data_IF_802321192287
#
_entry.id   IF_802321192287
#
_cell.length_a   1.000
_cell.length_b   1.000
_cell.length_c   1.000
_cell.angle_alpha   90.00
_cell.angle_beta   90.00
_cell.angle_gamma   90.00
#
_symmetry.space_group_name_H-M   'P 1'
#
loop_
_entity.id
_entity.type
_entity.pdbx_description
1 polymer ?
#
# COMPACT_ATOMS: atom_id res chain seq x y z
N UNK A 1 23.85 1.23 -5.82
CA UNK A 1 23.71 1.03 -4.30
C UNK A 1 23.02 -0.59 -4.82
N UNK A 2 23.53 -2.11 -4.14
CA UNK A 2 22.83 -3.12 -4.09
C UNK A 2 22.03 -3.40 -3.64
N UNK A 3 20.54 -3.33 -3.83
CA UNK A 3 19.45 -3.76 -3.21
C UNK A 3 19.17 -5.26 -3.04
N UNK A 4 19.61 -5.83 -3.27
CA UNK A 4 19.50 -7.20 -3.61
C UNK A 4 20.17 -8.11 -2.38
N UNK A 5 21.51 -7.28 -1.72
CA UNK A 5 21.82 -7.67 -0.44
C UNK A 5 21.92 -7.03 0.81
N UNK A 6 21.12 -6.72 1.91
CA UNK A 6 21.05 -6.35 3.19
C UNK A 6 21.59 -6.94 4.17
N UNK A 7 22.36 -7.90 3.69
CA UNK A 7 23.14 -8.74 5.59
C UNK A 7 23.67 -8.25 5.92
N UNK A 8 24.30 -6.83 5.59
CA UNK A 8 25.07 -6.27 6.46
C UNK A 8 24.64 -5.42 7.42
N UNK A 9 23.46 -4.43 6.78
CA UNK A 9 22.47 -3.99 7.58
C UNK A 9 21.17 -4.78 8.54
N UNK A 10 20.84 -5.89 8.47
CA UNK A 10 20.17 -6.93 9.48
C UNK A 10 21.48 -7.43 10.44
N UNK A 11 22.90 -7.41 10.12
CA UNK A 11 23.77 -7.54 11.08
C UNK A 11 23.96 -6.58 11.85
N UNK A 12 24.08 -5.33 11.70
CA UNK A 12 24.42 -4.46 12.45
C UNK A 12 22.53 -4.25 13.60
N UNK A 13 22.00 -4.50 13.45
CA UNK A 13 20.59 -4.62 13.54
C UNK A 13 20.99 -5.64 15.20
N UNK A 14 21.56 -6.29 14.01
CA UNK A 14 21.47 -7.95 15.54
C UNK A 14 22.95 -7.34 16.47
N UNK A 15 23.88 -6.95 16.02
CA UNK A 15 24.91 -6.57 17.25
C UNK A 15 24.52 -5.49 18.23
N UNK A 16 23.32 -4.47 17.37
CA UNK A 16 23.06 -3.64 17.75
C UNK A 16 22.34 -3.56 19.38
N UNK A 17 21.89 -5.26 19.82
CA UNK A 17 20.61 -5.72 19.98
C UNK A 17 19.20 -5.36 20.13
N UNK A 18 18.92 -5.07 18.88
CA UNK A 18 17.87 -4.48 18.55
C UNK A 18 16.39 -5.69 18.33
N UNK A 19 15.52 -5.42 19.27
CA UNK A 19 14.40 -6.00 19.53
C UNK A 19 13.41 -5.62 18.66
N UNK A 20 13.08 -4.82 17.88
CA UNK A 20 12.51 -4.20 16.81
C UNK A 20 13.14 -3.37 15.80
N UNK A 21 12.55 -3.85 14.48
CA UNK A 21 13.55 -2.71 13.53
C UNK A 21 12.30 -2.01 12.62
N UNK A 22 12.04 -1.04 12.63
CA UNK A 22 11.24 -0.19 11.88
C UNK A 22 11.97 -0.15 10.13
N UNK A 23 10.67 -0.73 9.43
CA UNK A 23 11.25 -0.78 7.73
C UNK A 23 10.26 0.22 7.03
N UNK A 24 10.53 1.17 7.03
CA UNK A 24 10.20 2.32 5.87
C UNK A 24 10.87 2.23 4.42
N UNK A 25 9.92 1.18 3.91
CA UNK A 25 10.46 0.76 2.37
C UNK A 25 9.95 -0.68 2.43
N UNK A 26 10.18 -1.04 0.58
CA UNK A 26 9.03 -1.43 -0.15
C UNK A 26 9.43 -2.61 -0.11
N UNK A 27 8.28 -3.69 -0.06
CA UNK A 27 7.99 -5.13 -0.06
C UNK A 27 9.43 -6.23 -0.52
N UNK A 28 9.87 -5.53 -1.82
CA UNK A 28 10.53 -6.49 -2.38
C UNK A 28 12.26 -6.50 -1.66
N UNK A 29 12.81 -5.41 -0.90
CA UNK A 29 13.79 -5.08 -0.34
C UNK A 29 13.14 -5.84 1.26
N UNK A 30 12.05 -5.71 1.94
CA UNK A 30 12.29 -6.41 2.97
C UNK A 30 11.82 -7.96 2.80
N UNK A 31 11.55 -8.43 2.20
CA UNK A 31 11.64 -9.83 1.71
C UNK A 31 13.31 -10.42 2.28
N UNK A 32 14.34 -9.52 1.32
CA UNK A 32 15.98 -9.62 1.38
C UNK A 32 16.18 -9.29 2.86
N UNK A 33 15.62 -8.36 3.49
CA UNK A 33 15.88 -8.76 4.89
C UNK A 33 15.12 -9.25 6.06
N UNK A 34 14.45 -10.10 5.67
CA UNK A 34 13.68 -11.33 6.30
C UNK A 34 14.40 -12.76 6.11
N UNK A 35 14.73 -12.62 4.46
CA UNK A 35 15.48 -14.05 4.71
C UNK A 35 17.04 -13.75 5.37
N UNK A 36 17.25 -12.09 5.44
CA UNK A 36 19.21 -12.29 6.10
C UNK A 36 18.59 -12.43 7.47
N UNK A 37 17.55 -12.07 7.62
CA UNK A 37 17.54 -12.35 9.78
C UNK A 37 17.47 -13.88 9.76
N UNK A 38 16.50 -14.34 8.75
CA UNK A 38 16.32 -15.93 9.13
C UNK A 38 17.77 -16.96 8.86
N UNK A 39 18.35 -16.42 8.56
CA UNK A 39 19.71 -17.26 8.05
C UNK A 39 20.55 -16.99 9.18
N UNK A 40 20.82 -15.55 9.64
CA UNK A 40 21.36 -15.13 10.72
C UNK A 40 20.67 -15.37 12.19
N UNK A 41 19.75 -16.53 12.45
CA UNK A 41 18.74 -16.75 13.96
C UNK A 41 18.83 -15.25 14.30
N UNK A 42 18.60 -14.18 14.04
CA UNK A 42 17.93 -12.94 14.48
C UNK A 42 16.45 -12.61 14.19
N UNK A 43 15.46 -12.36 15.52
CA UNK A 43 14.72 -12.89 15.30
C UNK A 43 13.98 -11.62 16.21
N UNK A 44 14.05 -10.11 15.82
CA UNK A 44 13.54 -8.85 16.20
C UNK A 44 11.78 -9.20 15.55
N UNK A 45 11.09 -8.11 16.40
CA UNK A 45 10.11 -7.54 15.78
C UNK A 45 10.04 -6.51 14.58
N UNK A 46 9.39 -7.11 13.08
CA UNK A 46 9.59 -6.47 12.22
C UNK A 46 8.30 -5.42 12.15
N UNK A 47 8.59 -3.95 11.67
CA UNK A 47 7.11 -3.17 11.90
C UNK A 47 7.53 -2.59 10.86
N UNK A 48 6.55 -2.38 9.57
CA UNK A 48 6.83 -1.59 8.23
C UNK A 48 5.36 -0.91 7.90
N UNK A 49 5.36 0.13 6.81
CA UNK A 49 4.49 1.43 6.38
C UNK A 49 4.08 0.47 5.57
N UNK A 50 3.17 1.41 4.51
CA UNK A 50 2.12 1.03 3.63
C UNK A 50 3.27 -0.33 2.03
N UNK A 51 4.39 0.62 1.81
CA UNK A 51 5.41 -0.15 0.98
C UNK A 51 5.54 -1.64 1.06
N UNK A 52 5.30 -2.30 2.51
CA UNK A 52 5.43 -3.64 2.94
C UNK A 52 4.04 -4.46 2.29
N UNK A 53 2.95 -3.51 1.96
CA UNK A 53 1.67 -4.79 1.44
C UNK A 53 2.51 -5.18 0.13
N UNK A 54 2.07 -6.33 -0.01
CA UNK A 54 2.73 -7.38 -1.72
C UNK A 54 3.09 -8.51 -1.26
N UNK A 55 4.09 -8.41 0.12
CA UNK A 55 5.11 -8.97 0.43
C UNK A 55 4.83 -11.09 0.47
N UNK A 56 3.44 -10.58 0.80
CA UNK A 56 2.95 -12.22 0.32
C UNK A 56 2.79 -12.95 -1.24
N UNK A 57 2.50 -11.82 -1.97
CA UNK A 57 3.02 -12.38 -3.61
C UNK A 57 3.85 -12.57 -3.98
N UNK A 58 5.24 -12.10 -3.53
CA UNK A 58 6.05 -12.26 -4.27
C UNK A 58 6.49 -13.98 -4.94
N UNK A 59 6.69 -13.95 -5.86
CA UNK A 59 7.15 -15.06 -6.58
C UNK A 59 8.42 -15.82 -5.76
N UNK A 60 8.54 -17.10 -5.29
CA UNK A 60 9.29 -17.97 -4.95
C UNK A 60 9.73 -17.68 -2.94
N UNK A 61 9.20 -16.05 -2.55
CA UNK A 61 9.19 -15.87 -1.64
C UNK A 61 8.32 -16.79 -0.27
N UNK A 62 9.54 -17.43 0.56
CA UNK A 62 9.03 -18.31 1.78
C UNK A 62 8.19 -17.19 2.40
N UNK A 63 6.91 -17.31 2.58
CA UNK A 63 5.69 -16.17 2.90
C UNK A 63 5.47 -16.97 5.25
N UNK A 64 6.50 -17.67 5.23
CA UNK A 64 6.14 -17.92 6.76
C UNK A 64 7.11 -16.95 7.20
N UNK A 65 8.57 -16.30 6.50
CA UNK A 65 9.42 -15.48 7.01
C UNK A 65 8.56 -14.41 7.21
N UNK A 66 7.42 -13.96 6.98
CA UNK A 66 6.67 -12.50 7.28
C UNK A 66 5.68 -13.16 8.60
N UNK A 67 5.86 -13.96 8.94
CA UNK A 67 4.54 -14.24 10.01
C UNK A 67 5.08 -13.59 10.98
N UNK A 68 3.88 -12.65 11.71
CA UNK A 68 4.14 -11.64 12.91
C UNK A 68 4.62 -10.56 12.21
N UNK A 69 5.18 -10.08 11.54
CA UNK A 69 5.21 -8.80 10.58
C UNK A 69 3.59 -8.05 10.95
N UNK A 70 4.04 -7.03 11.40
CA UNK A 70 3.33 -5.96 11.19
C UNK A 70 3.84 -4.49 10.19
N UNK A 71 2.24 -4.19 9.50
CA UNK A 71 2.20 -3.11 8.83
C UNK A 71 1.65 -1.75 8.49
N UNK A 72 1.24 -1.17 8.26
CA UNK A 72 0.52 -0.16 7.78
C UNK A 72 -0.18 0.18 6.58
N UNK A 73 -1.34 -0.13 6.27
CA UNK A 73 -1.82 -0.21 4.77
C UNK A 73 -3.44 0.74 4.77
N UNK A 74 -3.99 1.17 3.99
CA UNK A 74 -5.14 1.61 3.83
C UNK A 74 -6.18 0.73 3.57
N UNK A 75 -5.77 -0.42 2.88
CA UNK A 75 -6.56 -1.51 2.08
C UNK A 75 -6.12 -2.82 2.89
N UNK A 76 -7.07 -3.82 2.80
CA UNK A 76 -7.06 -5.22 3.66
C UNK A 76 -7.98 -5.78 2.27
N UNK A 77 -7.52 -6.88 1.64
CA UNK A 77 -8.26 -7.43 0.37
C UNK A 77 -8.78 -8.79 0.99
N UNK A 78 -8.78 -9.31 2.47
CA UNK A 78 -10.28 -9.18 3.58
C UNK A 78 -10.92 -9.04 3.81
N UNK A 79 -11.38 -7.95 3.40
CA UNK A 79 -11.63 -6.86 4.39
C UNK A 79 -13.62 -7.40 3.90
N UNK A 80 -14.81 -7.76 4.29
CA UNK A 80 -15.82 -7.78 4.46
C UNK A 80 -17.25 -7.15 3.65
N UNK A 81 -16.59 -5.84 3.43
CA UNK A 81 -17.30 -4.83 2.75
C UNK A 81 -17.82 -5.41 1.68
N UNK A 82 -18.82 -5.17 1.13
CA UNK A 82 -19.42 -5.14 -0.47
C UNK A 82 -18.44 -4.89 -1.54
N UNK A 83 -18.17 -3.65 -1.25
CA UNK A 83 -17.13 -2.96 -2.51
C UNK A 83 -15.86 -3.32 -2.70
N UNK A 84 -15.63 -3.57 -1.11
CA UNK A 84 -13.70 -4.37 -1.31
C UNK A 84 -14.11 -5.59 -2.13
N UNK A 85 -14.39 -6.58 -1.42
CA UNK A 85 -15.00 -7.81 -2.00
C UNK A 85 -15.39 -8.11 -3.83
N UNK A 86 -16.32 -6.94 -3.99
CA UNK A 86 -16.48 -6.78 -5.57
C UNK A 86 -15.19 -6.61 -6.35
N UNK A 87 -14.31 -5.49 -5.59
CA UNK A 87 -13.06 -4.95 -6.63
C UNK A 87 -11.77 -6.25 -6.33
N UNK A 88 -11.95 -6.96 -5.66
CA UNK A 88 -10.95 -8.22 -5.36
C UNK A 88 -11.92 -9.29 -6.07
N UNK A 89 -12.73 -9.56 -6.17
CA UNK A 89 -13.40 -10.75 -7.17
C UNK A 89 -13.16 -10.33 -8.65
N UNK A 90 -13.31 -9.08 -8.97
CA UNK A 90 -12.82 -8.58 -10.53
C UNK A 90 -11.58 -8.97 -10.39
N UNK A 91 -10.59 -8.33 -9.66
CA UNK A 91 -9.11 -8.55 -10.09
C UNK A 91 -8.43 -9.46 -10.10
N UNK A 92 -9.29 -10.38 -9.48
CA UNK A 92 -8.59 -12.18 -9.37
C UNK A 92 -9.44 -12.58 -10.54
N UNK A 93 -10.38 -12.21 -11.12
CA UNK A 93 -10.88 -12.36 -12.75
C UNK A 93 -10.14 -12.18 -13.37
N UNK A 94 -9.47 -10.59 -13.69
CA UNK A 94 -8.76 -10.13 -14.56
C UNK A 94 -7.18 -10.66 -14.86
N UNK A 95 -6.63 -10.85 -13.26
CA UNK A 95 -5.25 -11.22 -13.43
C UNK A 95 -5.03 -12.20 -12.90
N UNK A 96 -5.82 -13.20 -12.01
CA UNK A 96 -5.96 -14.34 -11.34
C UNK A 96 -4.51 -14.19 -9.95
N UNK A 97 -4.39 -13.61 -9.58
CA UNK A 97 -3.93 -12.61 -8.64
C UNK A 97 -4.53 -12.03 -7.25
N UNK A 98 -4.42 -11.63 -6.08
CA UNK A 98 -5.25 -11.62 -5.16
C UNK A 98 -4.27 -9.78 -5.20
N UNK A 99 -5.39 -8.78 -5.39
CA UNK A 99 -5.08 -7.09 -5.09
C UNK A 99 -4.20 -6.76 -4.14
N UNK A 100 -3.02 -5.96 -4.01
CA UNK A 100 -2.53 -5.56 -2.88
C UNK A 100 -2.59 -3.77 -2.17
N UNK A 101 -2.66 -3.28 -1.99
CA UNK A 101 -3.13 -1.79 -1.69
C UNK A 101 -2.49 -0.71 -2.74
N UNK A 102 -1.77 -0.77 -3.14
CA UNK A 102 -1.10 -0.09 -4.81
C UNK A 102 -2.40 -0.47 -5.84
N UNK A 103 -2.93 -1.51 -6.21
CA UNK A 103 -4.12 -1.80 -7.14
C UNK A 103 -5.23 -1.15 -6.43
N UNK A 104 -5.90 -1.43 -5.14
CA UNK A 104 -6.57 -0.70 -4.99
C UNK A 104 -6.49 1.01 -4.34
N UNK A 105 -5.43 1.72 -4.65
CA UNK A 105 -4.98 3.18 -4.74
C UNK A 105 -5.75 3.85 -6.24
N UNK A 106 -4.70 2.53 -7.12
CA UNK A 106 -4.57 3.30 -8.89
C UNK A 106 -6.39 3.03 -8.80
N UNK A 107 -7.25 1.95 -8.38
CA UNK A 107 -8.36 2.00 -9.05
C UNK A 107 -8.98 3.79 -8.20
N UNK A 108 -8.83 3.56 -7.13
CA UNK A 108 -9.48 4.85 -6.16
C UNK A 108 -9.01 5.89 -7.30
N UNK A 109 -7.57 6.38 -7.35
CA UNK A 109 -7.67 7.16 -8.57
C UNK A 109 -8.61 7.84 -9.46
N UNK A 110 -8.59 6.37 -10.22
CA UNK A 110 -9.08 6.60 -11.47
C UNK A 110 -10.70 7.07 -10.90
N UNK A 111 -11.49 6.87 -10.31
CA UNK A 111 -12.71 7.44 -9.48
C UNK A 111 -13.03 8.49 -9.21
N UNK A 112 -12.18 8.64 -8.52
CA UNK A 112 -11.63 10.40 -8.14
C UNK A 112 -11.57 10.98 -9.25
N UNK A 113 -10.44 10.92 -9.77
CA UNK A 113 -10.18 12.16 -10.79
C UNK A 113 -11.36 11.97 -11.64
N UNK A 114 -12.04 10.92 -12.07
CA UNK A 114 -13.33 11.30 -13.15
C UNK A 114 -14.41 11.67 -12.43
N UNK A 115 -14.72 11.15 -11.08
CA UNK A 115 -15.80 12.57 -10.57
C UNK A 115 -15.50 13.73 -10.14
N UNK A 116 -14.28 14.32 -10.33
CA UNK A 116 -13.70 15.71 -10.17
C UNK A 116 -13.52 16.06 -11.64
N UNK A 117 -13.27 15.42 -12.52
CA UNK A 117 -13.81 15.98 -14.27
C UNK A 117 -15.16 16.29 -14.15
N UNK A 118 -15.96 15.41 -13.68
CA UNK A 118 -17.52 15.17 -14.03
C UNK A 118 -17.97 16.86 -13.28
N UNK A 119 -17.85 16.64 -12.26
CA UNK A 119 -17.82 17.92 -10.95
C UNK A 119 -17.31 19.05 -11.68
N UNK A 120 -16.10 19.53 -12.33
CA UNK A 120 -15.63 20.33 -12.90
C UNK A 120 -16.09 20.82 -13.92
N UNK A 121 -16.84 19.76 -14.86
CA UNK A 121 -17.13 20.34 -16.15
C UNK A 121 -16.08 20.17 -16.52
N UNK A 122 -15.14 18.96 -17.09
CA UNK A 122 -14.03 18.28 -18.00
C UNK A 122 -14.54 18.26 -19.01
N UNK A 123 -13.91 18.60 -20.41
CA UNK A 123 -14.73 18.39 -21.74
C UNK A 123 -13.49 18.17 -22.79
N UNK A 124 -13.83 17.69 -23.75
CA UNK A 124 -12.37 17.66 -25.08
C UNK A 124 -12.00 19.01 -25.44
N UNK A 125 -12.72 20.10 -25.13
CA UNK A 125 -12.55 21.88 -25.67
C UNK A 125 -11.46 22.14 -24.78
N UNK A 126 -11.22 21.93 -23.64
CA UNK A 126 -10.11 22.32 -22.56
C UNK A 126 -8.98 22.41 -23.30
N UNK A 127 -7.94 23.11 -22.59
CA UNK A 127 -6.26 23.09 -22.77
C UNK A 127 -6.03 22.42 -21.53
N UNK A 128 -5.24 21.68 -21.37
CA UNK A 128 -4.51 20.64 -20.34
C UNK A 128 -4.80 21.64 -18.64
N UNK A 129 -3.76 23.01 -18.94
CA UNK A 129 -3.84 23.72 -17.68
C UNK A 129 -5.16 24.15 -17.07
N UNK A 130 -6.56 24.50 -18.10
CA UNK A 130 -7.75 24.38 -17.74
C UNK A 130 -8.31 23.39 -16.92
N UNK A 131 -8.09 21.85 -17.00
CA UNK A 131 -8.09 20.92 -17.00
C UNK A 131 -7.97 20.47 -15.55
N UNK A 132 -6.53 20.97 -15.63
CA UNK A 132 -5.81 20.66 -13.99
C UNK A 132 -6.29 21.68 -12.70
N UNK A 133 -6.38 22.82 -13.21
CA UNK A 133 -7.11 23.69 -12.43
C UNK A 133 -8.67 23.61 -12.01
N UNK A 134 -9.20 23.01 -12.94
CA UNK A 134 -10.99 22.22 -12.68
C UNK A 134 -10.37 21.38 -11.86
N UNK A 135 -9.81 20.16 -12.25
CA UNK A 135 -9.88 18.98 -11.23
C UNK A 135 -8.81 19.67 -9.84
N UNK A 136 -7.72 20.45 -9.83
CA UNK A 136 -7.66 21.36 -8.22
C UNK A 136 -8.74 21.39 -7.75
N UNK A 137 -9.53 22.61 -8.01
CA UNK A 137 -10.58 22.94 -7.73
C UNK A 137 -11.30 22.06 -6.91
N UNK A 138 -12.01 21.06 -7.67
CA UNK A 138 -12.86 20.17 -7.56
C UNK A 138 -12.34 18.87 -6.19
N UNK A 139 -10.91 18.78 -6.32
CA UNK A 139 -10.42 18.03 -5.02
C UNK A 139 -10.09 18.64 -3.80
N UNK A 140 -9.73 20.21 -3.91
CA UNK A 140 -9.80 20.49 -2.83
C UNK A 140 -11.52 20.94 -2.14
N UNK A 141 -12.24 20.48 -2.55
CA UNK A 141 -13.94 20.73 -2.14
C UNK A 141 -14.52 19.72 -2.09
N UNK A 142 -14.07 18.61 -2.81
CA UNK A 142 -14.96 17.44 -2.96
C UNK A 142 -14.66 16.37 -1.33
N UNK A 143 -15.49 15.33 -1.27
CA UNK A 143 -14.97 14.31 -0.35
C UNK A 143 -15.28 12.91 -1.63
N UNK A 144 -14.25 11.54 -1.15
CA UNK A 144 -14.45 10.37 -1.97
C UNK A 144 -14.46 9.43 -1.16
N UNK A 145 -15.48 8.54 -1.48
CA UNK A 145 -15.47 7.12 -0.67
C UNK A 145 -14.87 5.96 -1.35
N UNK A 146 -13.93 5.68 -0.93
CA UNK A 146 -12.78 4.87 -2.01
C UNK A 146 -12.71 3.11 -1.34
N UNK A 147 -11.92 2.70 -1.84
CA UNK A 147 -11.73 1.22 -1.67
C UNK A 147 -10.31 1.49 -0.25
N UNK A 148 -9.85 2.79 -0.19
CA UNK A 148 -9.17 2.84 0.68
C UNK A 148 -8.99 4.18 1.58
N UNK A 149 -9.68 4.40 1.94
CA UNK A 149 -10.70 5.34 2.62
C UNK A 149 -11.79 5.92 2.43
N UNK A 150 -12.74 5.99 3.43
CA UNK A 150 -14.07 6.46 3.07
C UNK A 150 -14.22 7.84 3.81
N UNK A 151 -14.92 9.14 2.99
CA UNK A 151 -14.83 10.45 3.24
C UNK A 151 -13.64 11.27 3.28
N UNK A 152 -12.71 10.77 1.97
CA UNK A 152 -11.26 11.05 1.62
C UNK A 152 -11.42 12.56 0.99
N UNK A 153 -10.88 13.63 1.92
CA UNK A 153 -10.79 14.82 1.26
C UNK A 153 -9.47 15.09 1.32
N UNK A 154 -9.21 16.41 0.22
CA UNK A 154 -7.64 16.72 0.18
C UNK A 154 -7.64 18.57 0.32
N UNK A 155 -6.24 19.15 1.42
CA UNK A 155 -6.36 20.20 1.50
C UNK A 155 -5.68 20.79 0.59
N UNK A 156 -5.28 22.22 0.62
CA UNK A 156 -4.50 23.45 -0.16
C UNK A 156 -3.39 23.08 -1.04
N UNK A 157 -2.63 21.74 0.44
CA UNK A 157 -1.29 21.22 -0.21
C UNK A 157 -1.66 19.81 -1.26
N UNK A 158 -2.26 19.40 -1.87
CA UNK A 158 -2.95 18.34 -1.75
C UNK A 158 -2.75 17.10 -1.02
N UNK A 159 -2.63 16.98 0.37
CA UNK A 159 -2.58 15.91 1.45
C UNK A 159 -4.23 15.65 1.60
N UNK A 160 -3.92 13.95 1.47
CA UNK A 160 -5.16 13.42 1.59
C UNK A 160 -5.47 12.97 3.03
N UNK A 161 -6.92 13.22 3.66
CA UNK A 161 -6.96 12.72 4.75
C UNK A 161 -7.51 11.21 5.01
N UNK A 162 -6.47 10.45 4.44
CA UNK A 162 -6.41 8.83 4.61
C UNK A 162 -5.86 8.25 5.49
N UNK A 163 -7.01 7.31 6.66
CA UNK A 163 -6.25 6.81 7.70
C UNK A 163 -5.36 5.68 7.31
N UNK A 164 -4.24 5.36 8.06
CA UNK A 164 -3.65 3.72 7.99
C UNK A 164 -4.36 2.89 8.97
N UNK A 165 -4.61 1.78 8.20
CA UNK A 165 -4.92 0.13 9.53
C UNK A 165 -3.67 -0.45 9.59
N UNK A 166 -3.89 -0.85 10.87
CA UNK A 166 -2.66 -1.72 11.64
C UNK A 166 -2.66 -3.09 11.11
N UNK A 167 -2.31 -3.93 10.19
CA UNK A 167 -2.44 -5.53 9.65
C UNK A 167 -1.24 -5.83 10.18
N UNK A 168 -1.74 -7.47 10.82
CA UNK A 168 -0.10 -8.61 10.78
C UNK A 168 -0.42 -9.95 10.30
N UNK A 169 0.77 -9.77 9.57
CA UNK A 169 0.61 -11.32 8.90
C UNK A 169 0.27 -12.14 10.02
N UNK A 170 -0.37 -13.33 9.57
CA UNK A 170 -0.73 -14.26 10.50
C UNK A 170 -1.31 -15.38 9.93
N UNK A 171 -0.84 -16.78 9.99
CA UNK A 171 -1.22 -17.45 8.77
C UNK A 171 -0.96 -17.63 7.43
N UNK A 172 -0.20 -17.09 7.24
CA UNK A 172 0.15 -16.73 5.24
C UNK A 172 -1.06 -15.90 5.03
N UNK A 173 -1.75 -14.64 5.65
CA UNK A 173 -2.67 -13.73 5.66
C UNK A 173 -2.44 -12.38 6.11
N UNK A 174 -2.74 -11.31 5.51
CA UNK A 174 -2.92 -10.25 6.97
C UNK A 174 -3.79 -10.19 7.19
#
# INVERSE_FOLDING_TARGET
DNKSDLSTQVAKCQEAGADLVFLPIYYQEASQILIAANKSGYEPVFFGCDGMDGILSIDGFDTSLAEGLMLLTPFAADAQDEKTQAFVSAYKEAYGDTPNQFAADAYDVVYAIYEAALAGGVNGDMDASDICDALKTQFTTMSFDGLTGEGMTWDASGAVSKAPKAVVIKDGAY
#
